data_IF_879165691897
#
_entry.id   IF_879165691897
#
_cell.length_a   1.000
_cell.length_b   1.000
_cell.length_c   1.000
_cell.angle_alpha   90.00
_cell.angle_beta   90.00
_cell.angle_gamma   90.00
#
_symmetry.space_group_name_H-M   'P 1'
#
loop_
_entity.id
_entity.type
_entity.pdbx_description
1 polymer ?
#
# COMPACT_ATOMS: atom_id res chain seq x y z
N UNK A 1 -13.34 -11.16 18.24
CA UNK A 1 -14.58 -12.10 18.20
C UNK A 1 -13.88 -13.40 18.37
N UNK A 2 -14.38 -13.67 19.09
CA UNK A 2 -14.22 -15.56 19.85
C UNK A 2 -14.53 -16.58 18.85
N UNK A 3 -13.15 -17.26 18.59
CA UNK A 3 -13.07 -18.42 18.02
C UNK A 3 -13.22 -19.69 19.12
N UNK A 4 -13.98 -20.69 18.79
CA UNK A 4 -14.15 -21.76 19.93
C UNK A 4 -12.59 -22.48 19.82
N UNK A 5 -12.09 -23.08 20.73
CA UNK A 5 -10.59 -23.70 20.91
C UNK A 5 -11.26 -24.84 20.39
N UNK A 6 -9.95 -24.92 19.13
CA UNK A 6 -9.78 -26.27 18.39
C UNK A 6 -10.32 -26.27 17.40
N UNK A 7 -11.03 -25.04 16.86
CA UNK A 7 -11.24 -24.74 15.26
C UNK A 7 -10.40 -24.09 14.38
N UNK A 8 -10.10 -24.70 13.59
CA UNK A 8 -9.32 -24.00 12.77
C UNK A 8 -9.70 -22.94 11.51
N UNK A 9 -9.98 -21.65 11.58
CA UNK A 9 -10.48 -20.32 11.51
C UNK A 9 -10.15 -20.55 10.03
N UNK A 10 -10.61 -20.16 8.92
CA UNK A 10 -9.96 -19.94 7.26
C UNK A 10 -10.28 -18.56 7.31
N UNK A 11 -9.63 -17.96 6.52
CA UNK A 11 -9.63 -16.20 6.73
C UNK A 11 -9.95 -16.19 5.22
N UNK A 12 -10.70 -16.02 4.10
CA UNK A 12 -10.21 -15.36 2.45
C UNK A 12 -10.56 -13.81 2.84
N UNK A 13 -9.31 -13.49 2.11
CA UNK A 13 -9.09 -12.21 2.10
C UNK A 13 -10.10 -11.54 0.75
N UNK A 14 -11.22 -10.58 0.76
CA UNK A 14 -11.90 -10.29 -0.60
C UNK A 14 -11.51 -10.03 -1.61
N UNK A 15 -12.09 -9.64 -2.83
CA UNK A 15 -11.75 -9.73 -3.74
C UNK A 15 -12.14 -8.08 -4.40
N UNK A 16 -10.99 -7.77 -5.16
CA UNK A 16 -11.15 -6.43 -6.22
C UNK A 16 -11.81 -6.66 -7.34
N UNK A 17 -12.52 -5.74 -7.78
CA UNK A 17 -13.30 -5.38 -8.79
C UNK A 17 -12.88 -4.39 -9.35
N UNK A 18 -12.49 -4.04 -10.51
CA UNK A 18 -12.49 -3.21 -11.57
C UNK A 18 -13.87 -3.14 -12.54
N UNK A 19 -14.49 -2.69 -12.34
CA UNK A 19 -15.47 -2.07 -13.13
C UNK A 19 -15.71 -1.00 -13.78
N UNK A 20 -16.00 -0.90 -15.08
CA UNK A 20 -16.49 0.88 -16.23
C UNK A 20 -18.08 0.56 -15.57
N UNK A 21 -18.33 2.01 -15.82
CA UNK A 21 -19.88 2.33 -15.70
C UNK A 21 -19.87 2.38 -17.69
N UNK A 22 -20.79 1.26 -18.22
CA UNK A 22 -21.12 1.82 -19.09
C UNK A 22 -22.33 2.77 -19.73
N UNK A 23 -21.46 4.06 -20.27
CA UNK A 23 -22.78 5.47 -19.85
C UNK A 23 -23.94 4.83 -20.61
N UNK A 24 -25.07 4.43 -19.70
CA UNK A 24 -26.23 4.36 -20.19
C UNK A 24 -27.16 5.92 -20.70
N UNK A 25 -27.04 6.11 -22.09
CA UNK A 25 -27.80 7.47 -22.41
C UNK A 25 -27.23 8.56 -22.11
N UNK A 26 -25.99 9.07 -23.55
CA UNK A 26 -26.37 10.34 -23.65
C UNK A 26 -26.87 10.04 -25.25
N UNK A 27 -28.00 10.93 -25.60
CA UNK A 27 -28.69 10.61 -26.98
C UNK A 27 -27.81 12.14 -27.72
N UNK A 28 -26.90 11.54 -28.04
CA UNK A 28 -25.40 11.40 -28.99
C UNK A 28 -25.78 11.00 -30.01
N UNK A 29 -25.41 11.71 -31.39
CA UNK A 29 -25.65 11.04 -33.02
C UNK A 29 -25.16 9.98 -32.98
N UNK A 30 -25.47 9.29 -34.59
CA UNK A 30 -24.78 7.76 -34.70
C UNK A 30 -23.55 8.15 -34.99
N UNK A 31 -23.14 8.72 -35.06
CA UNK A 31 -21.28 9.06 -34.85
C UNK A 31 -20.93 9.05 -33.50
N UNK A 32 -21.35 9.18 -32.32
CA UNK A 32 -20.82 9.44 -31.25
C UNK A 32 -20.89 7.81 -30.91
N UNK A 33 -22.12 7.11 -30.74
CA UNK A 33 -22.01 5.58 -30.66
C UNK A 33 -21.20 4.81 -31.26
N UNK A 34 -20.59 5.44 -32.49
CA UNK A 34 -19.78 4.06 -33.07
C UNK A 34 -18.27 4.80 -32.13
N UNK A 35 -17.73 5.44 -31.68
CA UNK A 35 -16.76 5.94 -30.76
C UNK A 35 -16.44 5.20 -29.43
N UNK A 36 -18.02 5.15 -29.33
CA UNK A 36 -18.11 5.25 -27.06
C UNK A 36 -18.43 3.21 -27.49
N UNK A 37 -19.04 2.25 -29.14
CA UNK A 37 -18.30 1.46 -29.07
C UNK A 37 -17.14 0.45 -29.41
N UNK A 38 -16.08 1.10 -29.38
CA UNK A 38 -14.76 0.83 -29.46
C UNK A 38 -13.91 1.20 -28.26
N UNK A 39 -14.52 1.19 -27.43
CA UNK A 39 -13.85 1.77 -25.80
C UNK A 39 -13.27 0.04 -25.21
N UNK A 40 -11.78 0.18 -25.79
CA UNK A 40 -10.79 -0.92 -26.00
C UNK A 40 -11.00 -1.21 -24.21
N UNK A 41 -10.79 -2.25 -23.66
CA UNK A 41 -10.92 -3.04 -22.31
C UNK A 41 -9.47 -2.21 -21.73
N UNK A 42 -9.22 -1.30 -20.81
CA UNK A 42 -8.26 -1.07 -20.50
C UNK A 42 -7.68 -1.97 -19.46
N UNK A 43 -6.38 -2.37 -19.87
CA UNK A 43 -5.29 -3.14 -19.14
C UNK A 43 -5.10 -3.17 -18.00
N UNK A 44 -5.09 -3.89 -16.86
CA UNK A 44 -4.27 -3.14 -15.47
C UNK A 44 -3.41 -3.81 -14.96
N UNK A 45 -1.87 -3.85 -14.96
CA UNK A 45 -0.79 -4.77 -14.36
C UNK A 45 -0.49 -4.07 -12.93
N UNK A 46 0.30 -5.01 -12.39
CA UNK A 46 0.43 -4.74 -11.17
C UNK A 46 1.84 -5.16 -10.51
N UNK A 47 2.59 -4.76 -9.55
CA UNK A 47 3.56 -5.39 -8.85
C UNK A 47 3.52 -5.12 -7.41
N UNK A 48 4.24 -6.17 -6.41
CA UNK A 48 4.00 -6.26 -5.16
C UNK A 48 6.01 -5.97 -4.70
N UNK A 49 5.74 -4.92 -4.17
CA UNK A 49 6.92 -4.53 -3.06
C UNK A 49 7.19 -4.64 -2.04
N UNK A 50 7.97 -5.95 -1.56
CA UNK A 50 8.17 -6.87 -0.31
C UNK A 50 9.44 -5.66 -0.17
N UNK A 51 9.04 -5.29 1.36
CA UNK A 51 10.15 -4.27 2.13
C UNK A 51 11.43 -5.76 2.56
N UNK A 52 12.99 -5.33 2.39
CA UNK A 52 14.13 -5.73 2.02
C UNK A 52 14.23 -6.39 3.92
N UNK A 53 14.27 -7.57 4.10
CA UNK A 53 14.55 -7.72 5.47
C UNK A 53 16.04 -7.67 5.99
N UNK A 54 16.38 -7.16 6.84
CA UNK A 54 17.72 -6.43 7.06
C UNK A 54 18.05 -7.70 8.02
N UNK A 55 17.77 -7.90 8.97
CA UNK A 55 18.06 -9.10 10.37
C UNK A 55 16.93 -9.85 10.35
N UNK A 56 17.30 -11.20 9.70
CA UNK A 56 16.09 -12.38 10.23
C UNK A 56 16.38 -13.05 11.56
N UNK A 57 17.30 -13.07 12.04
CA UNK A 57 17.85 -13.84 13.23
C UNK A 57 16.98 -13.36 14.42
N UNK A 58 16.64 -12.45 14.59
CA UNK A 58 15.67 -11.88 16.01
C UNK A 58 14.55 -12.67 15.87
N UNK A 59 14.21 -12.50 17.12
CA UNK A 59 12.82 -12.91 17.79
C UNK A 59 12.07 -12.28 16.51
N UNK A 60 11.94 -11.22 16.44
CA UNK A 60 11.17 -10.77 15.23
C UNK A 60 11.74 -10.00 14.01
N UNK A 61 11.96 -10.15 13.02
CA UNK A 61 13.17 -10.27 11.74
C UNK A 61 12.68 -8.49 11.76
N UNK A 62 13.64 -8.13 11.18
CA UNK A 62 13.51 -6.63 10.85
C UNK A 62 13.67 -6.18 9.71
N UNK A 63 13.22 -5.33 9.13
CA UNK A 63 13.02 -5.26 7.94
C UNK A 63 13.27 -3.25 7.98
N UNK A 64 13.90 -2.58 6.30
CA UNK A 64 13.81 -1.77 5.79
C UNK A 64 12.21 -0.71 6.25
N UNK A 65 12.45 0.20 6.44
CA UNK A 65 11.75 1.37 6.64
C UNK A 65 10.97 1.72 5.27
N UNK A 66 9.73 2.12 5.49
CA UNK A 66 9.00 2.63 4.13
C UNK A 66 9.82 3.90 3.06
N UNK A 67 10.05 4.62 3.62
CA UNK A 67 11.08 5.80 2.82
C UNK A 67 12.07 4.63 2.13
N UNK A 68 13.26 3.74 2.64
CA UNK A 68 14.08 3.27 2.28
C UNK A 68 13.30 2.26 0.97
N UNK A 69 12.68 1.55 1.56
CA UNK A 69 11.85 0.62 0.23
C UNK A 69 11.22 1.55 -0.42
N UNK A 70 10.95 2.81 -0.42
CA UNK A 70 10.34 3.29 -1.71
C UNK A 70 11.07 4.23 -2.55
N UNK A 71 12.87 4.67 -1.97
CA UNK A 71 13.81 4.87 -2.38
C UNK A 71 14.26 3.95 -3.82
N UNK A 72 15.09 2.62 -2.96
CA UNK A 72 14.75 1.27 -3.62
C UNK A 72 13.79 1.13 -4.82
N UNK A 73 12.47 1.49 -4.54
CA UNK A 73 11.69 0.99 -5.83
C UNK A 73 11.65 2.16 -6.83
N UNK A 74 11.91 3.62 -6.59
CA UNK A 74 12.26 4.51 -7.18
C UNK A 74 13.21 4.38 -8.04
N UNK A 75 14.36 3.53 -7.49
CA UNK A 75 15.51 3.78 -8.07
C UNK A 75 15.53 2.74 -9.60
N UNK A 76 14.72 1.20 -8.76
CA UNK A 76 14.36 0.21 -9.88
C UNK A 76 13.43 0.83 -11.10
N UNK A 77 12.68 1.60 -11.02
CA UNK A 77 11.57 2.34 -11.85
C UNK A 77 12.61 3.18 -12.89
N UNK A 78 13.74 3.84 -12.26
CA UNK A 78 14.05 4.37 -13.41
C UNK A 78 15.06 3.56 -14.21
N UNK A 79 15.78 2.54 -13.99
CA UNK A 79 16.18 1.62 -14.94
C UNK A 79 15.41 1.14 -15.42
N UNK A 80 13.95 0.98 -15.01
CA UNK A 80 12.76 -0.43 -15.62
C UNK A 80 11.56 0.73 -15.49
N UNK A 81 11.64 1.47 -16.63
CA UNK A 81 9.93 2.17 -16.29
C UNK A 81 8.66 1.11 -16.35
N UNK A 82 7.81 1.37 -15.92
CA UNK A 82 6.58 1.47 -15.89
C UNK A 82 6.06 1.58 -17.40
N UNK A 83 5.30 0.73 -17.78
CA UNK A 83 4.47 0.12 -19.27
C UNK A 83 3.39 0.97 -19.35
N UNK A 84 3.27 2.28 -18.86
CA UNK A 84 2.27 2.88 -18.51
C UNK A 84 2.04 3.73 -16.82
N UNK A 85 1.05 4.02 -16.39
CA UNK A 85 0.68 4.98 -15.77
C UNK A 85 0.23 4.50 -14.01
N UNK A 86 0.82 5.13 -13.02
CA UNK A 86 0.30 4.56 -11.62
C UNK A 86 -1.15 4.58 -11.31
N UNK A 87 -2.00 3.84 -10.96
CA UNK A 87 -2.95 4.22 -11.19
C UNK A 87 -3.75 4.21 -9.58
N UNK A 88 -2.94 3.30 -9.01
CA UNK A 88 -3.28 3.36 -7.36
C UNK A 88 -1.94 2.42 -6.43
N UNK A 89 -2.04 3.36 -4.69
CA UNK A 89 -1.05 2.32 -4.64
C UNK A 89 -1.59 1.84 -2.67
N UNK A 90 -1.44 0.73 -2.59
CA UNK A 90 -1.82 0.47 -1.90
C UNK A 90 -0.60 -0.22 -0.31
N UNK A 91 -1.40 -0.17 0.71
CA UNK A 91 0.12 -1.13 1.36
C UNK A 91 -1.07 -2.34 2.24
N UNK A 92 -0.65 -3.59 1.54
CA UNK A 92 -1.43 -4.73 2.47
C UNK A 92 -0.99 -5.88 3.20
N UNK A 93 -1.42 -5.87 4.14
CA UNK A 93 -0.67 -7.17 5.21
C UNK A 93 -0.33 -8.60 4.70
N UNK A 94 0.95 -8.61 4.67
CA UNK A 94 0.80 -9.89 4.51
C UNK A 94 1.43 -10.58 5.85
N UNK A 95 1.15 -11.93 5.84
CA UNK A 95 0.99 -13.14 7.32
C UNK A 95 2.20 -14.16 6.90
N UNK A 96 3.40 -14.11 7.85
CA UNK A 96 4.33 -14.57 7.63
C UNK A 96 4.33 -15.86 8.56
N UNK A 97 4.87 -17.64 8.49
CA UNK A 97 5.38 -17.96 9.48
C UNK A 97 6.28 -17.97 9.99
N UNK A 98 6.55 -17.71 11.48
CA UNK A 98 7.42 -17.13 12.53
C UNK A 98 8.81 -17.91 12.44
N UNK A 99 8.38 -18.99 11.93
CA UNK A 99 9.85 -19.98 12.52
C UNK A 99 10.23 -20.35 10.57
N UNK A 100 10.01 -20.06 10.26
CA UNK A 100 10.59 -20.97 8.29
C UNK A 100 10.74 -20.32 7.56
N UNK A 101 10.44 -18.52 7.97
CA UNK A 101 10.80 -17.81 6.63
C UNK A 101 11.93 -17.33 6.69
N UNK A 102 12.67 -18.01 4.93
CA UNK A 102 14.09 -18.40 5.10
C UNK A 102 14.28 -17.39 3.72
N UNK A 103 13.32 -16.61 3.06
CA UNK A 103 13.28 -15.50 1.45
C UNK A 103 12.30 -15.43 0.67
N UNK A 104 11.77 -15.09 -0.31
CA UNK A 104 11.41 -14.60 -1.04
C UNK A 104 10.03 -15.67 -1.60
N UNK A 105 10.07 -16.77 -1.09
CA UNK A 105 8.80 -17.47 -1.30
C UNK A 105 7.54 -17.38 -0.96
N UNK A 106 7.34 -15.89 -0.74
CA UNK A 106 6.13 -15.91 -0.21
C UNK A 106 5.22 -15.01 -1.28
N UNK A 107 3.60 -15.62 -1.51
CA UNK A 107 2.94 -15.61 -2.71
C UNK A 107 2.23 -14.10 -2.27
N UNK A 108 2.55 -13.15 -2.44
CA UNK A 108 1.46 -11.96 -1.88
C UNK A 108 -0.22 -12.05 -2.49
N UNK A 109 -0.16 -12.25 -3.38
CA UNK A 109 -1.78 -12.86 -3.91
C UNK A 109 -2.01 -14.25 -3.12
N UNK A 110 -1.48 -15.04 -2.19
CA UNK A 110 -1.97 -16.14 -1.36
C UNK A 110 -3.23 -15.03 -0.64
N UNK A 111 -4.63 -15.69 -1.07
CA UNK A 111 -5.76 -14.85 -0.36
C UNK A 111 -6.24 -15.80 0.67
N UNK A 112 -5.61 -17.03 1.07
CA UNK A 112 -6.46 -17.71 2.25
C UNK A 112 -4.98 -18.39 3.18
N UNK A 113 -5.17 -17.85 4.51
CA UNK A 113 -4.22 -18.78 6.10
C UNK A 113 -4.67 -19.14 6.51
N UNK A 114 -4.37 -21.00 7.23
CA UNK A 114 -4.43 -21.43 8.28
C UNK A 114 -4.27 -21.07 9.15
N UNK A 115 -5.47 -20.46 10.16
CA UNK A 115 -4.97 -19.56 11.37
C UNK A 115 -4.31 -20.68 12.36
N UNK A 116 -3.15 -19.76 12.06
CA UNK A 116 -2.05 -20.57 13.42
C UNK A 116 -1.60 -19.65 13.98
N UNK A 117 -1.32 -19.85 15.72
CA UNK A 117 -0.86 -19.08 16.42
C UNK A 117 0.30 -18.05 16.92
N UNK A 118 1.51 -18.29 15.44
CA UNK A 118 2.81 -17.83 15.28
C UNK A 118 2.84 -17.21 13.84
N UNK A 119 1.91 -16.05 13.78
CA UNK A 119 2.17 -15.12 12.70
C UNK A 119 2.83 -13.77 12.95
N UNK A 120 4.01 -13.29 11.86
CA UNK A 120 4.41 -12.28 11.88
C UNK A 120 3.77 -11.66 10.72
N UNK A 121 3.08 -10.13 10.91
CA UNK A 121 2.73 -9.29 10.28
C UNK A 121 3.57 -8.43 9.10
N UNK A 122 3.83 -8.41 8.25
CA UNK A 122 4.40 -7.86 7.21
C UNK A 122 3.68 -6.82 6.50
N UNK A 123 4.07 -5.66 6.30
CA UNK A 123 2.65 -4.69 5.46
C UNK A 123 3.91 -4.43 4.00
N UNK A 124 3.73 -5.05 3.02
CA UNK A 124 4.03 -4.60 1.26
C UNK A 124 3.02 -3.39 0.71
N UNK A 125 3.79 -3.36 -0.27
CA UNK A 125 3.31 -2.21 -1.04
C UNK A 125 3.10 -2.85 -2.08
N UNK A 126 1.52 -2.54 -2.62
CA UNK A 126 1.50 -2.88 -4.32
C UNK A 126 1.38 -2.00 -5.04
N UNK A 127 1.46 -2.16 -5.90
CA UNK A 127 1.58 -0.74 -7.34
C UNK A 127 1.07 -1.28 -8.53
N UNK A 128 -0.63 -0.87 -8.86
CA UNK A 128 -1.31 -1.06 -9.60
C UNK A 128 -0.86 0.31 -10.74
N UNK A 129 -1.08 -0.48 -11.84
CA UNK A 129 -0.90 0.76 -13.06
C UNK A 129 -1.24 0.37 -14.47
N UNK A 130 -1.84 1.40 -15.39
CA UNK A 130 -2.85 1.13 -15.99
C UNK A 130 -1.84 1.23 -17.58
N UNK A 131 -1.75 -0.19 -18.18
CA UNK A 131 -0.45 -0.32 -19.32
C UNK A 131 -1.08 1.15 -20.24
N UNK A 132 0.63 1.49 -20.58
CA UNK A 132 0.34 2.59 -21.99
C UNK A 132 1.65 3.01 -21.78
N UNK A 133 2.23 4.08 -23.00
CA UNK A 133 3.27 4.72 -23.26
C UNK A 133 4.24 4.79 -21.60
N UNK A 134 5.48 4.18 -21.47
CA UNK A 134 6.31 4.34 -20.21
C UNK A 134 6.46 6.00 -19.56
N UNK A 135 5.94 6.04 -18.63
CA UNK A 135 5.94 6.85 -17.63
C UNK A 135 6.66 6.88 -16.57
N UNK A 136 7.82 8.40 -16.02
CA UNK A 136 8.53 8.23 -15.35
C UNK A 136 7.87 8.54 -14.28
N UNK A 137 7.06 7.99 -13.36
CA UNK A 137 6.83 8.31 -12.19
C UNK A 137 7.54 7.93 -10.88
N UNK A 138 7.37 8.60 -9.66
CA UNK A 138 8.52 8.55 -8.48
C UNK A 138 6.91 8.28 -7.31
N UNK A 139 7.55 7.62 -6.35
CA UNK A 139 6.40 6.89 -5.83
C UNK A 139 7.59 7.55 -4.23
N UNK A 140 6.25 8.38 -3.46
CA UNK A 140 7.32 8.93 -1.63
C UNK A 140 5.88 8.43 -1.01
N UNK A 141 6.27 8.78 0.37
CA UNK A 141 5.77 7.90 1.02
C UNK A 141 6.10 9.33 2.56
N UNK A 142 5.15 9.41 3.58
CA UNK A 142 5.63 10.80 4.50
C UNK A 142 4.77 10.15 5.75
N UNK A 143 5.11 9.65 7.11
CA UNK A 143 4.68 9.03 8.61
C UNK A 143 3.67 10.35 9.10
N UNK A 144 2.55 10.53 8.97
CA UNK A 144 2.02 11.26 9.72
C UNK A 144 1.50 11.07 11.15
N UNK A 145 2.47 11.50 11.95
CA UNK A 145 1.97 10.47 13.33
C UNK A 145 1.14 12.36 14.12
N UNK A 146 0.56 11.75 15.16
CA UNK A 146 -0.03 13.03 15.91
C UNK A 146 0.92 12.94 16.60
N UNK A 147 1.22 14.44 17.40
CA UNK A 147 2.16 14.77 18.32
C UNK A 147 2.00 14.22 19.83
N UNK A 148 3.38 13.69 20.12
CA UNK A 148 3.44 13.20 21.52
C UNK A 148 3.36 14.77 22.47
N UNK A 149 2.07 14.67 23.43
CA UNK A 149 2.24 15.86 24.13
C UNK A 149 2.92 15.26 26.01
N UNK A 150 2.47 13.69 26.26
CA UNK A 150 3.16 13.13 27.41
C UNK A 150 2.80 11.94 27.82
N UNK A 151 3.57 11.54 28.73
CA UNK A 151 2.92 10.24 29.35
C UNK A 151 3.85 10.46 30.80
N UNK A 152 3.53 9.73 31.63
CA UNK A 152 3.60 9.35 32.92
C UNK A 152 4.95 8.57 32.81
N UNK A 153 5.89 8.75 34.02
CA UNK A 153 7.37 7.89 33.93
C UNK A 153 6.30 6.16 34.14
N UNK A 154 5.84 6.49 34.93
CA UNK A 154 4.67 5.28 35.20
C UNK A 154 3.42 4.54 34.34
N UNK A 155 3.21 5.12 33.49
CA UNK A 155 1.93 5.04 32.73
C UNK A 155 1.86 3.42 32.42
N UNK A 156 2.41 2.41 32.17
CA UNK A 156 2.15 1.04 32.31
C UNK A 156 2.02 0.38 33.55
N UNK A 157 2.46 0.94 34.64
CA UNK A 157 2.12 0.27 35.43
C UNK A 157 0.18 0.72 36.75
N UNK A 158 -0.21 1.95 36.25
CA UNK A 158 -1.15 2.75 37.00
C UNK A 158 -2.28 2.58 35.46
N UNK A 159 -2.09 2.30 34.68
CA UNK A 159 -3.20 2.07 33.31
C UNK A 159 -3.46 3.41 32.48
N UNK A 160 -2.10 4.16 33.00
CA UNK A 160 -2.46 5.55 32.24
C UNK A 160 -1.90 5.49 30.81
N UNK A 161 -2.79 6.34 30.07
CA UNK A 161 -2.05 6.19 28.42
C UNK A 161 -1.10 7.25 27.88
N UNK A 162 -0.60 7.32 27.21
CA UNK A 162 -0.01 8.10 26.63
C UNK A 162 -0.83 9.19 25.86
N UNK A 163 -0.71 10.64 26.49
CA UNK A 163 -1.04 11.22 25.62
C UNK A 163 -0.88 11.88 24.48
N UNK A 164 -1.30 12.27 23.42
CA UNK A 164 -0.98 12.36 21.66
C UNK A 164 -1.96 13.89 21.84
N UNK A 165 -1.47 14.85 20.86
CA UNK A 165 -2.26 15.53 19.77
C UNK A 165 -3.55 14.87 19.33
N UNK A 166 -4.59 15.88 18.79
CA UNK A 166 -6.01 15.69 17.89
C UNK A 166 -5.15 14.86 16.75
N UNK A 167 -6.32 14.13 15.93
CA UNK A 167 -5.92 13.52 14.96
C UNK A 167 -5.60 14.72 13.62
N UNK A 168 -6.53 15.78 13.85
CA UNK A 168 -6.31 17.06 12.85
C UNK A 168 -4.98 17.58 13.01
N UNK A 169 -4.20 17.24 13.60
CA UNK A 169 -2.47 17.66 13.98
C UNK A 169 -2.29 16.99 12.80
N UNK A 170 -2.02 15.73 12.62
CA UNK A 170 -1.61 14.91 11.73
C UNK A 170 -1.94 15.10 10.02
N UNK A 171 -3.64 15.32 10.23
CA UNK A 171 -4.08 15.55 9.17
C UNK A 171 -3.67 17.06 8.37
N UNK A 172 -3.05 17.75 9.17
CA UNK A 172 -2.13 19.21 8.71
C UNK A 172 -1.32 18.85 8.19
N UNK A 173 -0.28 18.22 9.02
CA UNK A 173 1.39 17.62 8.59
C UNK A 173 0.77 17.20 7.49
N UNK A 174 0.09 16.00 7.16
CA UNK A 174 -0.34 15.20 6.01
C UNK A 174 -0.46 16.47 4.58
N UNK A 175 -1.65 17.47 4.78
CA UNK A 175 -1.79 18.40 4.19
C UNK A 175 -0.77 19.24 3.42
N UNK A 176 0.42 19.43 4.71
CA UNK A 176 1.47 20.27 3.98
C UNK A 176 2.15 19.78 3.61
N UNK A 177 2.17 18.53 3.90
CA UNK A 177 3.24 18.27 3.11
C UNK A 177 2.79 17.74 1.80
N UNK A 178 1.26 17.18 1.19
CA UNK A 178 0.84 17.15 0.31
C UNK A 178 1.08 18.86 -0.80
N UNK A 179 1.14 19.58 -0.53
CA UNK A 179 1.22 21.14 -0.74
C UNK A 179 2.75 21.30 -1.40
N UNK A 180 3.76 20.60 -0.85
CA UNK A 180 5.02 21.01 -0.61
C UNK A 180 5.08 20.34 -2.46
N UNK A 181 5.21 18.92 -2.05
CA UNK A 181 5.33 17.73 -3.03
C UNK A 181 4.85 18.42 -4.43
N UNK A 182 3.65 19.00 -4.25
CA UNK A 182 2.89 19.88 -5.56
C UNK A 182 3.26 20.65 -6.12
N UNK A 183 3.81 21.25 -5.32
CA UNK A 183 4.61 22.89 -5.76
C UNK A 183 6.26 22.73 -6.10
N UNK A 184 6.87 21.60 -5.91
CA UNK A 184 7.99 20.66 -6.52
C UNK A 184 8.12 20.30 -7.33
N UNK A 185 6.96 18.85 -8.08
CA UNK A 185 6.41 19.49 -9.61
C UNK A 185 6.69 20.14 -10.54
N UNK A 186 5.76 21.43 -10.28
CA UNK A 186 6.26 22.61 -11.17
C UNK A 186 7.69 23.18 -11.51
N UNK A 187 8.59 22.99 -10.66
CA UNK A 187 9.25 23.21 -10.55
C UNK A 187 10.36 23.01 -11.60
N UNK A 188 10.33 21.38 -11.44
CA UNK A 188 11.19 20.56 -12.21
C UNK A 188 10.64 20.13 -13.74
N UNK A 189 9.95 20.83 -14.04
CA UNK A 189 9.13 20.89 -15.55
C UNK A 189 9.81 21.84 -16.60
N UNK A 190 10.54 22.39 -16.39
CA UNK A 190 11.28 23.53 -17.33
C UNK A 190 12.67 23.37 -17.83
#
# INVERSE_FOLDING_TARGET
MFTAKGANAIYVKGLRLWYFREREGSSSSEEDKKAENEQTPIEIGYMNVIPKCIDSNRKYPLYENLPETYAAVNQFLKENPLDGKILAIETVPLKLPHRKWQGPEVDPDQTYWPDTYLRHLLYITRIYFVYGPPDEETIGAEDFLPDFLSAPKWYRMYGIYPKYAKLISAMQKAKNWIQTVEVSRYYFST
#
